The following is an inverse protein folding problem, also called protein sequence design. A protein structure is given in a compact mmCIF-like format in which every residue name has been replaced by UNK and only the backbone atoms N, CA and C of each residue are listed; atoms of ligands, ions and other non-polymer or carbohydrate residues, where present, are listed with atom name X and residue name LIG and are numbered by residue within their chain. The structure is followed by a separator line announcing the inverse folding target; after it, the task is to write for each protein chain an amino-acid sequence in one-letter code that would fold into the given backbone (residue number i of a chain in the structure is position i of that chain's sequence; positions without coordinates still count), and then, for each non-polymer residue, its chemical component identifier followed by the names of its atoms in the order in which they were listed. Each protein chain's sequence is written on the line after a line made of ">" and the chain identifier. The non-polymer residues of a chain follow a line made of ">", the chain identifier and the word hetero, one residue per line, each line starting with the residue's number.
data_IF_550047656870
#
_entry.id   IF_550047656870
#
_cell.length_a   1.000
_cell.length_b   1.000
_cell.length_c   1.000
_cell.angle_alpha   90.00
_cell.angle_beta   90.00
_cell.angle_gamma   90.00
#
_symmetry.space_group_name_H-M   'P 1'
#
loop_
_entity.id
_entity.type
_entity.pdbx_description
1 polymer ?
#
# COMPACT_ATOMS: atom_id res chain seq x y z
N UNK A 1 65.49 5.24 23.67
CA UNK A 1 64.41 5.24 22.38
C UNK A 1 65.60 5.43 21.05
N UNK A 2 65.59 5.18 20.12
CA UNK A 2 66.34 5.63 19.07
C UNK A 2 65.80 6.65 18.20
N UNK A 3 66.31 8.02 18.27
CA UNK A 3 66.38 8.94 17.01
C UNK A 3 65.73 8.81 15.72
N UNK A 4 65.60 7.83 15.45
CA UNK A 4 64.85 7.42 14.23
C UNK A 4 63.52 6.91 14.49
N UNK A 5 63.20 6.65 15.53
CA UNK A 5 61.63 5.98 15.62
C UNK A 5 60.77 7.11 16.48
N UNK A 6 61.42 8.12 16.69
CA UNK A 6 61.07 9.71 17.19
C UNK A 6 60.43 10.39 15.60
N UNK A 7 61.63 10.01 14.60
CA UNK A 7 61.48 10.74 13.49
C UNK A 7 60.21 10.28 13.03
N UNK A 8 59.95 8.62 12.48
CA UNK A 8 58.68 8.11 11.92
C UNK A 8 57.22 9.03 13.08
N UNK A 9 57.50 8.93 14.20
CA UNK A 9 56.34 9.23 14.90
C UNK A 9 55.42 10.77 14.66
N UNK A 10 56.78 11.39 14.40
CA UNK A 10 56.23 12.78 13.66
C UNK A 10 55.71 13.00 12.44
N UNK A 11 55.86 12.09 11.37
CA UNK A 11 55.63 12.17 10.25
C UNK A 11 54.47 11.47 10.43
N UNK A 12 54.28 10.43 11.21
CA UNK A 12 53.01 9.86 11.44
C UNK A 12 51.51 10.66 11.47
N UNK A 13 51.48 11.64 12.37
CA UNK A 13 50.72 12.63 12.93
C UNK A 13 50.57 13.77 11.73
N UNK A 14 51.47 14.05 11.31
CA UNK A 14 50.98 14.94 10.19
C UNK A 14 50.39 14.62 8.97
N UNK A 15 49.79 13.07 8.60
CA UNK A 15 48.91 13.02 7.77
C UNK A 15 47.44 12.71 8.07
N UNK A 16 47.37 13.08 9.20
CA UNK A 16 45.70 13.00 9.73
C UNK A 16 44.93 14.19 9.99
N UNK A 17 46.03 15.10 9.49
CA UNK A 17 44.77 16.37 9.59
C UNK A 17 44.43 17.35 8.56
N UNK A 18 44.56 16.31 7.25
CA UNK A 18 44.55 17.21 5.70
C UNK A 18 43.23 16.03 5.11
N UNK A 19 42.62 15.30 5.78
CA UNK A 19 41.87 14.58 4.96
C UNK A 19 39.98 15.38 5.82
N UNK A 20 39.85 16.29 6.13
CA UNK A 20 38.61 16.95 6.45
C UNK A 20 38.46 18.57 6.05
N UNK A 21 39.13 18.48 4.88
CA UNK A 21 38.56 19.99 4.42
C UNK A 21 38.15 19.61 2.81
N UNK A 22 36.55 19.03 3.07
CA UNK A 22 36.18 18.79 1.70
C UNK A 22 34.96 19.78 1.37
N UNK A 23 34.36 20.28 0.62
CA UNK A 23 33.47 21.49 0.31
C UNK A 23 32.48 22.31 1.15
N UNK A 24 32.73 23.56 1.40
CA UNK A 24 31.24 24.22 1.87
C UNK A 24 31.49 25.71 0.84
N UNK A 25 30.67 25.51 0.01
CA UNK A 25 30.65 26.58 -0.49
C UNK A 25 30.00 27.50 0.06
N UNK A 26 30.53 29.14 0.06
CA UNK A 26 30.43 30.27 0.99
C UNK A 26 29.08 30.56 0.47
N UNK A 27 28.09 30.84 1.87
CA UNK A 27 27.02 32.21 1.47
C UNK A 27 26.90 32.72 2.89
N UNK A 28 27.36 33.90 2.61
CA UNK A 28 27.43 34.95 3.46
C UNK A 28 25.67 34.94 4.06
N UNK A 29 25.61 35.03 5.34
CA UNK A 29 24.37 35.73 6.22
C UNK A 29 24.54 35.36 7.46
N UNK A 30 24.63 36.48 8.61
CA UNK A 30 24.06 37.04 9.80
C UNK A 30 23.38 36.02 10.77
N UNK A 31 24.35 36.03 11.82
CA UNK A 31 24.28 34.79 13.17
C UNK A 31 22.23 35.37 13.98
N UNK A 32 22.14 33.79 13.92
CA UNK A 32 21.08 33.66 15.59
C UNK A 32 21.18 32.43 15.80
N UNK A 33 21.77 31.98 17.04
CA UNK A 33 21.61 30.58 17.92
C UNK A 33 20.14 31.07 18.17
N UNK A 34 19.13 29.85 17.74
CA UNK A 34 18.40 29.00 18.34
C UNK A 34 18.23 27.69 18.11
N UNK A 35 18.37 26.95 19.41
CA UNK A 35 17.82 25.64 19.75
C UNK A 35 17.29 24.79 18.47
N UNK A 36 17.52 24.21 17.92
CA UNK A 36 16.70 23.02 17.05
C UNK A 36 15.88 22.10 17.72
N UNK A 37 14.80 22.76 17.52
CA UNK A 37 13.57 21.54 17.70
C UNK A 37 13.61 20.94 15.99
N UNK A 38 13.78 19.66 15.96
CA UNK A 38 13.36 18.61 14.66
C UNK A 38 12.29 18.98 14.22
N UNK A 39 11.70 20.09 13.40
CA UNK A 39 10.56 19.98 12.63
C UNK A 39 11.34 19.20 11.43
N UNK A 40 10.69 18.31 10.71
CA UNK A 40 10.77 17.80 9.68
C UNK A 40 10.95 18.62 9.04
N UNK A 41 12.06 19.20 8.15
CA UNK A 41 11.69 19.46 6.88
C UNK A 41 11.18 19.23 5.49
N UNK A 42 9.60 19.44 5.36
CA UNK A 42 9.25 19.25 4.62
C UNK A 42 8.97 20.02 3.36
N UNK A 43 9.12 20.33 2.60
CA UNK A 43 9.69 21.25 1.81
C UNK A 43 7.85 21.80 1.26
N UNK A 44 7.60 23.10 1.22
CA UNK A 44 6.50 23.68 0.89
C UNK A 44 5.51 23.18 -0.26
N UNK A 45 6.20 22.34 -1.33
CA UNK A 45 5.80 21.77 -2.55
C UNK A 45 6.07 20.29 -2.52
N UNK A 46 5.29 19.43 -2.24
CA UNK A 46 5.73 18.05 -2.07
C UNK A 46 5.47 17.74 -3.68
N UNK A 47 6.48 17.21 -4.34
CA UNK A 47 7.18 17.08 -5.65
C UNK A 47 7.20 15.76 -5.73
N UNK A 48 7.08 14.48 -6.06
CA UNK A 48 7.67 13.17 -6.85
C UNK A 48 7.77 13.38 -8.07
N UNK A 49 9.11 13.72 -8.43
CA UNK A 49 9.55 13.35 -10.09
C UNK A 49 9.92 11.83 -10.04
N UNK A 50 9.36 10.87 -10.68
CA UNK A 50 9.54 9.67 -10.77
C UNK A 50 9.41 9.35 -12.66
N UNK A 51 10.80 7.97 -12.84
CA UNK A 51 10.01 7.71 -13.83
C UNK A 51 9.20 6.06 -13.99
N UNK A 52 8.18 6.64 -14.84
CA UNK A 52 7.29 5.09 -15.20
C UNK A 52 6.98 5.12 -16.36
N UNK A 53 6.98 3.66 -16.93
CA UNK A 53 6.72 2.94 -18.36
C UNK A 53 4.98 3.05 -18.52
N UNK A 54 4.54 2.97 -19.44
CA UNK A 54 3.07 2.99 -19.96
C UNK A 54 2.61 2.16 -18.97
N UNK A 55 1.25 2.87 -18.39
CA UNK A 55 0.85 2.41 -17.28
C UNK A 55 -0.75 2.27 -18.35
N UNK A 56 -0.91 0.57 -17.83
CA UNK A 56 -2.38 0.09 -18.70
C UNK A 56 -3.67 0.38 -18.36
N UNK A 57 -3.67 0.54 -17.13
CA UNK A 57 -5.07 0.76 -15.84
C UNK A 57 -5.46 1.32 -15.12
N UNK A 58 -5.96 2.24 -14.31
CA UNK A 58 -5.79 2.61 -12.95
C UNK A 58 -7.33 1.99 -12.32
N UNK A 59 -7.97 1.43 -12.88
CA UNK A 59 -8.79 0.55 -12.17
C UNK A 59 -7.89 -1.05 -11.58
N UNK A 60 -7.89 -0.90 -10.02
CA UNK A 60 -7.29 -1.81 -9.23
C UNK A 60 -8.18 -3.15 -9.59
N UNK A 61 -9.16 -3.36 -10.00
CA UNK A 61 -9.83 -4.87 -10.33
C UNK A 61 -9.32 -5.18 -11.74
N UNK A 62 -9.06 -4.52 -12.17
CA UNK A 62 -8.19 -4.67 -13.83
C UNK A 62 -7.11 -4.78 -13.90
N UNK A 63 -6.66 -4.44 -12.98
CA UNK A 63 -4.99 -4.38 -12.70
C UNK A 63 -3.85 -5.77 -12.49
N UNK A 64 -3.21 -5.96 -13.83
CA UNK A 64 -2.12 -7.09 -13.55
C UNK A 64 -0.91 -7.13 -14.09
N UNK A 65 -0.74 -5.97 -13.93
CA UNK A 65 1.14 -5.25 -14.58
C UNK A 65 1.28 -4.68 -13.49
N UNK A 66 2.64 -4.85 -13.19
CA UNK A 66 3.62 -4.10 -12.26
C UNK A 66 3.55 -2.69 -12.25
N UNK A 67 3.10 -1.73 -13.10
CA UNK A 67 3.41 -0.37 -13.60
C UNK A 67 2.50 0.07 -13.03
N UNK A 68 1.08 -0.30 -13.59
CA UNK A 68 -0.42 0.02 -12.74
C UNK A 68 -0.51 -0.08 -11.24
N UNK A 69 -0.32 -1.50 -10.59
CA UNK A 69 0.11 -1.73 -9.57
C UNK A 69 0.92 -0.73 -8.55
N UNK A 70 2.02 -0.48 -8.98
CA UNK A 70 2.87 0.62 -8.25
C UNK A 70 2.48 1.96 -8.61
N UNK A 71 1.27 2.65 -9.33
CA UNK A 71 0.58 3.38 -8.56
C UNK A 71 -0.42 3.64 -8.20
N UNK A 72 -1.25 2.18 -8.58
CA UNK A 72 -2.25 2.07 -7.27
C UNK A 72 -1.60 2.25 -5.79
N UNK A 73 -0.80 1.13 -5.87
CA UNK A 73 -0.12 1.42 -4.14
C UNK A 73 0.11 2.49 -3.32
N UNK A 74 0.96 3.94 -4.77
CA UNK A 74 1.54 4.86 -4.06
C UNK A 74 -0.35 5.62 -3.91
N UNK A 75 -1.30 5.45 -4.37
CA UNK A 75 -2.80 6.37 -4.38
C UNK A 75 -3.52 5.78 -3.65
N UNK A 76 -3.25 4.65 -3.03
CA UNK A 76 -4.93 3.28 -2.87
C UNK A 76 -4.12 2.46 -1.63
N UNK A 77 -5.27 2.51 -0.38
CA UNK A 77 -4.56 1.59 0.53
C UNK A 77 -5.42 0.69 0.94
N UNK A 78 -4.80 -0.67 0.71
CA UNK A 78 -5.14 -2.27 1.10
C UNK A 78 -6.01 -2.67 2.60
N UNK A 79 -6.15 -3.42 2.64
CA UNK A 79 -6.48 -4.04 4.03
C UNK A 79 -5.19 -4.18 4.76
N UNK A 80 -3.69 -4.78 4.33
CA UNK A 80 -2.44 -4.58 4.65
C UNK A 80 -1.77 -4.48 3.69
N UNK A 81 -0.55 -3.53 4.19
CA UNK A 81 0.75 -3.65 3.24
C UNK A 81 1.56 -4.27 3.66
N UNK A 82 2.03 -4.73 2.22
CA UNK A 82 3.57 -5.51 2.18
C UNK A 82 4.62 -4.11 2.56
N UNK A 83 5.13 -4.77 3.40
CA UNK A 83 6.66 -4.24 4.05
C UNK A 83 7.86 -4.64 3.23
N UNK A 84 8.79 -4.30 2.87
CA UNK A 84 10.40 -4.73 2.58
C UNK A 84 11.31 -3.88 4.38
N UNK A 85 11.69 -4.81 5.06
CA UNK A 85 12.74 -4.48 5.61
C UNK A 85 14.26 -3.99 4.71
N UNK A 86 15.02 -3.65 5.69
CA UNK A 86 16.39 -3.57 4.87
C UNK A 86 17.43 -4.53 4.80
N UNK A 87 16.79 -5.21 5.58
CA UNK A 87 17.45 -7.17 5.14
C UNK A 87 17.08 -7.39 4.14
N UNK A 88 15.98 -7.29 3.19
CA UNK A 88 15.53 -7.64 2.10
C UNK A 88 14.20 -8.44 2.72
N UNK A 89 14.09 -8.82 3.41
CA UNK A 89 12.85 -9.69 4.24
C UNK A 89 11.59 -8.87 4.09
N UNK A 90 10.08 -9.83 3.64
CA UNK A 90 9.19 -8.69 3.67
C UNK A 90 7.82 -9.25 4.69
N UNK A 91 7.30 -8.53 5.50
CA UNK A 91 6.06 -8.41 6.34
C UNK A 91 5.20 -8.17 6.07
N UNK A 92 3.23 -8.27 6.36
CA UNK A 92 2.29 -7.78 6.65
C UNK A 92 2.57 -6.70 7.90
N UNK A 93 2.05 -5.48 7.13
CA UNK A 93 1.66 -4.65 8.12
C UNK A 93 0.26 -4.19 8.01
N UNK A 94 -0.39 -3.70 9.42
CA UNK A 94 -1.66 -3.19 9.46
C UNK A 94 -1.45 -1.85 7.98
N UNK A 95 -3.08 -1.64 7.67
CA UNK A 95 -3.30 -0.40 6.45
C UNK A 95 -4.42 0.25 6.52
N UNK A 96 -5.53 -0.35 5.83
CA UNK A 96 -6.68 0.12 5.77
C UNK A 96 -7.51 -0.70 7.05
N UNK A 97 -6.77 -1.74 7.11
CA UNK A 97 -6.94 -3.16 8.33
C UNK A 97 -6.11 -2.10 9.90
N UNK A 98 -6.86 -1.66 10.91
CA UNK A 98 -5.29 -1.81 12.15
C UNK A 98 -5.38 -2.75 12.55
N UNK A 99 -6.39 -3.95 12.27
CA UNK A 99 -5.84 -5.40 13.33
C UNK A 99 -7.06 -6.68 12.69
N UNK A 100 -6.48 -7.75 12.38
CA UNK A 100 -7.06 -8.99 11.88
C UNK A 100 -6.65 -10.10 12.93
N UNK A 101 -7.77 -10.91 12.61
CA UNK A 101 -7.43 -11.74 13.45
C UNK A 101 -8.49 -13.45 12.51
N UNK A 102 -8.15 -14.44 12.93
CA UNK A 102 -8.37 -15.66 12.28
C UNK A 102 -9.99 -16.67 13.91
N UNK A 103 -10.74 -17.38 13.30
CA UNK A 103 -10.95 -18.41 13.80
C UNK A 103 -10.67 -19.25 14.42
N UNK A 104 -10.83 -19.93 15.41
CA UNK A 104 -9.60 -20.89 15.76
C UNK A 104 -10.05 -22.47 14.52
N UNK A 105 -11.17 -22.63 14.20
CA UNK A 105 -11.39 -23.25 12.73
C UNK A 105 -10.07 -22.82 11.45
N UNK A 106 -9.84 -21.97 11.52
CA UNK A 106 -8.77 -20.70 10.47
C UNK A 106 -9.35 -20.74 9.53
N UNK A 107 -10.76 -20.75 9.29
CA UNK A 107 -11.93 -20.17 8.21
C UNK A 107 -12.47 -18.72 8.36
N UNK A 108 -12.86 -18.66 8.98
CA UNK A 108 -13.13 -16.93 9.37
C UNK A 108 -12.27 -15.77 9.68
N UNK A 109 -11.62 -14.90 8.67
CA UNK A 109 -10.92 -13.81 9.41
C UNK A 109 -11.28 -12.86 9.27
N UNK A 110 -11.52 -11.80 10.35
CA UNK A 110 -12.23 -10.82 10.96
C UNK A 110 -11.03 -9.56 10.72
N UNK A 111 -11.50 -8.85 10.17
CA UNK A 111 -10.63 -7.54 9.76
C UNK A 111 -11.06 -6.02 10.39
N UNK A 112 -10.41 -5.48 11.61
CA UNK A 112 -10.81 -4.14 11.91
C UNK A 112 -10.38 -3.33 11.58
N UNK A 113 -11.05 -2.13 10.67
CA UNK A 113 -10.86 -1.51 9.87
C UNK A 113 -10.72 0.14 10.85
N UNK A 114 -9.74 0.76 10.24
CA UNK A 114 -9.30 2.19 11.04
C UNK A 114 -10.56 3.19 10.83
N UNK A 115 -10.46 3.66 11.67
CA UNK A 115 -11.82 4.90 11.87
C UNK A 115 -12.01 5.84 10.67
N UNK A 116 -10.51 6.28 11.10
CA UNK A 116 -10.22 7.55 10.68
C UNK A 116 -9.60 7.80 9.21
N UNK A 117 -9.47 6.57 8.47
CA UNK A 117 -9.55 6.39 6.69
C UNK A 117 -10.93 7.19 6.19
N UNK A 118 -10.18 7.88 5.12
CA UNK A 118 -10.81 8.63 4.07
C UNK A 118 -10.45 8.49 3.02
N UNK A 119 -11.58 8.46 1.54
CA UNK A 119 -11.49 8.88 0.67
C UNK A 119 -10.82 10.30 -0.09
N UNK A 120 -10.63 10.62 -1.10
CA UNK A 120 -9.97 11.96 -1.25
C UNK A 120 -11.23 12.73 -1.36
N UNK A 121 -12.13 13.08 -1.53
CA UNK A 121 -13.09 13.48 -1.55
C UNK A 121 -13.90 13.67 -0.33
N UNK A 122 -13.39 13.32 1.17
CA UNK A 122 -13.39 13.46 2.54
C UNK A 122 -14.20 12.44 2.68
N UNK A 123 -15.24 11.66 2.27
CA UNK A 123 -15.97 10.12 2.55
C UNK A 123 -15.37 9.12 3.72
N UNK A 124 -15.97 8.50 4.79
CA UNK A 124 -15.04 7.72 5.29
C UNK A 124 -14.92 6.20 4.76
N UNK A 125 -13.76 5.49 4.39
CA UNK A 125 -13.89 4.36 3.93
C UNK A 125 -14.03 3.13 4.88
N UNK A 126 -15.18 2.45 4.51
CA UNK A 126 -16.05 1.41 5.50
C UNK A 126 -15.79 0.38 4.65
N UNK A 127 -16.41 -0.77 5.29
CA UNK A 127 -16.18 -2.36 4.79
C UNK A 127 -16.63 -2.84 4.05
N UNK A 128 -18.02 -1.88 3.44
CA UNK A 128 -18.75 -2.30 2.55
C UNK A 128 -18.08 -2.06 1.09
N UNK A 129 -16.92 -0.64 0.92
CA UNK A 129 -16.26 -0.58 -0.04
C UNK A 129 -15.29 -1.50 -0.52
N UNK A 130 -15.02 -2.49 0.87
CA UNK A 130 -14.21 -3.70 0.09
C UNK A 130 -14.56 -4.82 -0.25
N UNK A 131 -16.28 -4.89 0.44
CA UNK A 131 -16.96 -5.79 -0.18
C UNK A 131 -17.32 -5.92 -1.28
N UNK A 132 -17.39 -4.43 -2.32
CA UNK A 132 -18.02 -3.75 -3.45
C UNK A 132 -16.38 -4.82 -4.28
N UNK A 133 -15.52 -4.10 -4.14
CA UNK A 133 -14.55 -4.71 -4.47
C UNK A 133 -14.22 -6.50 -4.88
N UNK A 134 -14.47 -6.91 -3.67
CA UNK A 134 -14.64 -8.27 -3.91
C UNK A 134 -15.76 -8.88 -4.95
N UNK A 135 -16.92 -7.79 -4.90
CA UNK A 135 -17.85 -7.92 -5.18
C UNK A 135 -17.75 -8.10 -7.06
N UNK A 136 -17.07 -7.32 -7.49
CA UNK A 136 -17.01 -6.53 -8.50
C UNK A 136 -15.85 -7.52 -9.20
N UNK A 137 -14.36 -7.37 -8.86
CA UNK A 137 -13.59 -8.61 -9.19
C UNK A 137 -14.62 -10.22 -9.56
N UNK A 138 -15.09 -10.98 -8.55
CA UNK A 138 -15.65 -11.68 -9.02
C UNK A 138 -16.83 -11.61 -9.77
N UNK A 139 -17.53 -10.64 -10.41
CA UNK A 139 -18.47 -10.62 -11.39
C UNK A 139 -18.05 -11.33 -12.81
N UNK A 140 -18.63 -12.19 -13.03
CA UNK A 140 -18.18 -13.12 -14.46
C UNK A 140 -18.66 -12.44 -15.50
N UNK A 141 -19.52 -11.19 -15.41
CA UNK A 141 -19.46 -10.27 -16.45
C UNK A 141 -18.60 -9.24 -16.71
N UNK A 142 -17.82 -8.90 -15.56
CA UNK A 142 -16.42 -8.08 -16.21
C UNK A 142 -15.34 -8.73 -16.27
N UNK A 143 -15.21 -9.85 -15.94
CA UNK A 143 -14.04 -10.94 -16.88
C UNK A 143 -12.84 -10.78 -16.28
N UNK A 144 -12.65 -10.39 -15.12
CA UNK A 144 -11.51 -9.71 -14.70
C UNK A 144 -10.41 -10.77 -14.88
N UNK A 145 -8.97 -10.58 -14.91
CA UNK A 145 -8.64 -12.01 -14.86
C UNK A 145 -7.41 -12.03 -13.22
N UNK A 146 -7.61 -11.64 -12.61
CA UNK A 146 -7.44 -12.11 -11.03
C UNK A 146 -8.41 -12.28 -10.43
N UNK A 147 -9.46 -12.50 -10.47
CA UNK A 147 -10.60 -13.18 -9.74
C UNK A 147 -10.06 -14.37 -9.48
N UNK A 148 -9.50 -15.31 -10.19
CA UNK A 148 -8.72 -16.75 -9.28
C UNK A 148 -8.19 -16.14 -8.39
N UNK A 149 -8.03 -15.08 -7.76
CA UNK A 149 -6.74 -14.77 -6.54
C UNK A 149 -7.89 -15.10 -5.31
N UNK A 150 -9.47 -14.96 -5.10
CA UNK A 150 -10.29 -14.91 -4.33
C UNK A 150 -11.22 -16.26 -4.20
N UNK A 151 -10.52 -17.44 -4.93
CA UNK A 151 -11.13 -18.55 -5.29
C UNK A 151 -11.41 -19.91 -4.20
N UNK A 152 -10.27 -19.06 -2.89
CA UNK A 152 -10.32 -19.89 -1.54
C UNK A 152 -11.12 -19.22 -0.79
N UNK A 153 -12.02 -18.12 -1.05
CA UNK A 153 -13.31 -17.64 -0.19
C UNK A 153 -14.47 -18.49 -0.63
N UNK A 154 -15.30 -19.01 0.26
CA UNK A 154 -16.26 -19.86 0.32
C UNK A 154 -17.00 -19.10 -0.94
N UNK A 155 -17.99 -20.04 -2.08
CA UNK A 155 -18.50 -19.59 -2.88
C UNK A 155 -17.76 -18.79 -4.07
N UNK A 156 -16.63 -18.28 -4.09
CA UNK A 156 -16.49 -17.11 -4.87
C UNK A 156 -15.47 -17.74 -6.35
N UNK A 157 -15.65 -18.72 -6.10
CA UNK A 157 -15.02 -19.99 -7.40
C UNK A 157 -16.56 -19.79 -8.06
N UNK A 158 -17.68 -20.29 -7.66
CA UNK A 158 -18.91 -21.08 -7.64
C UNK A 158 -19.55 -19.47 -8.19
N UNK A 159 -20.13 -18.53 -7.88
CA UNK A 159 -19.91 -17.65 -7.98
C UNK A 159 -19.43 -16.97 -9.70
N UNK A 160 -18.13 -17.05 -9.60
CA UNK A 160 -17.16 -16.31 -11.03
C UNK A 160 -17.29 -17.18 -11.92
N UNK A 161 -17.72 -18.54 -12.32
CA UNK A 161 -17.45 -19.24 -12.84
C UNK A 161 -18.56 -20.22 -13.51
N UNK A 162 -19.74 -20.69 -12.73
CA UNK A 162 -20.82 -21.80 -12.36
C UNK A 162 -22.03 -20.97 -12.57
N UNK A 163 -22.37 -19.71 -12.23
CA UNK A 163 -23.65 -19.03 -11.61
C UNK A 163 -24.39 -19.24 -10.52
N UNK A 164 -23.18 -19.05 -9.77
CA UNK A 164 -23.49 -19.26 -8.34
C UNK A 164 -24.33 -17.90 -7.63
N UNK A 165 -24.49 -18.09 -6.59
CA UNK A 165 -25.37 -16.72 -6.24
C UNK A 165 -24.23 -15.92 -5.46
N UNK A 166 -24.25 -14.57 -6.16
CA UNK A 166 -23.49 -13.66 -5.00
C UNK A 166 -23.78 -13.61 -3.54
N UNK A 167 -24.55 -13.81 -3.45
CA UNK A 167 -25.30 -13.99 -1.76
C UNK A 167 -24.49 -15.08 -1.13
N UNK A 168 -24.07 -16.27 -1.55
CA UNK A 168 -22.96 -16.77 -1.14
C UNK A 168 -21.63 -16.94 -1.02
N UNK A 169 -21.11 -15.75 -1.48
CA UNK A 169 -20.04 -15.78 -1.25
C UNK A 169 -19.45 -15.31 0.10
N UNK A 170 -18.18 -15.67 0.51
CA UNK A 170 -17.80 -15.58 2.01
C UNK A 170 -17.59 -14.04 2.19
N UNK A 171 -17.78 -13.11 1.25
CA UNK A 171 -16.93 -11.63 1.90
C UNK A 171 -18.23 -10.81 2.52
N UNK A 172 -18.17 -10.16 3.85
CA UNK A 172 -19.22 -9.07 4.51
C UNK A 172 -18.51 -7.97 5.31
N UNK A 173 -19.42 -7.01 5.12
CA UNK A 173 -19.42 -6.08 5.87
C UNK A 173 -20.68 -6.43 7.11
N UNK A 174 -19.60 -6.56 8.62
CA UNK A 174 -20.45 -6.94 9.72
C UNK A 174 -21.49 -5.55 10.32
N UNK A 175 -20.17 -4.81 10.36
CA UNK A 175 -20.62 -3.01 10.04
C UNK A 175 -19.45 -2.48 9.37
N UNK A 176 -19.91 -1.31 9.82
CA UNK A 176 -19.18 0.08 9.03
C UNK A 176 -17.19 -0.28 9.22
N UNK A 177 -16.77 -0.89 10.01
CA UNK A 177 -15.36 -0.79 10.09
C UNK A 177 -15.48 -2.54 10.99
N UNK A 178 -16.18 -3.49 10.40
CA UNK A 178 -15.67 -4.69 10.51
C UNK A 178 -15.68 -5.62 9.26
N UNK A 179 -14.88 -5.73 8.55
CA UNK A 179 -15.00 -6.74 7.52
C UNK A 179 -14.22 -8.59 7.85
N UNK A 180 -15.48 -9.35 7.16
CA UNK A 180 -15.51 -10.75 7.43
C UNK A 180 -15.07 -11.15 6.68
N UNK A 181 -14.28 -12.35 5.95
CA UNK A 181 -13.82 -12.85 5.45
C UNK A 181 -13.57 -14.73 5.68
N UNK A 182 -14.69 -15.59 5.19
CA UNK A 182 -14.85 -16.78 5.10
C UNK A 182 -14.75 -17.68 3.87
N UNK A 183 -13.42 -18.49 4.52
CA UNK A 183 -12.52 -19.47 3.60
C UNK A 183 -13.18 -20.70 3.46
N UNK A 184 -13.29 -21.26 1.86
CA UNK A 184 -13.63 -22.86 1.75
C UNK A 184 -12.79 -23.77 2.65
N UNK A 185 -11.49 -23.37 2.48
CA UNK A 185 -10.60 -24.24 3.36
C UNK A 185 -9.48 -23.50 3.91
N UNK A 186 -8.62 -24.08 4.91
CA UNK A 186 -7.51 -22.84 5.77
C UNK A 186 -6.76 -22.66 4.77
N UNK A 187 -6.22 -21.77 4.64
CA UNK A 187 -4.99 -20.99 3.63
C UNK A 187 -4.24 -19.91 4.64
N UNK A 188 -3.08 -20.49 5.18
CA UNK A 188 -2.66 -19.34 6.49
C UNK A 188 -2.12 -18.50 5.22
N UNK A 189 -1.91 -18.13 4.21
CA UNK A 189 -1.59 -17.12 3.43
C UNK A 189 -2.37 -15.90 3.27
N UNK A 190 -3.43 -16.10 3.38
CA UNK A 190 -4.84 -15.60 2.68
C UNK A 190 -4.61 -14.50 2.62
N UNK A 191 -4.10 -13.60 3.76
CA UNK A 191 -3.75 -11.68 4.24
C UNK A 191 -3.10 -11.82 3.25
N UNK A 192 -1.79 -12.58 3.14
CA UNK A 192 -1.08 -12.00 1.91
C UNK A 192 -1.24 -12.16 0.52
N UNK A 193 -2.55 -13.04 0.04
CA UNK A 193 -3.03 -12.70 -1.62
C UNK A 193 -4.00 -11.55 -1.63
N UNK A 194 -4.81 -11.01 -0.23
CA UNK A 194 -5.70 -9.92 -0.45
C UNK A 194 -5.15 -8.95 -0.34
N UNK A 195 -3.37 -8.80 0.10
CA UNK A 195 -2.48 -7.44 -0.08
C UNK A 195 -2.22 -6.57 -1.59
N UNK A 196 -3.04 -7.48 -2.62
CA UNK A 196 -2.83 -7.31 -3.99
C UNK A 196 -3.47 -6.25 -4.23
N UNK A 197 -3.15 -5.07 -4.67
CA UNK A 197 -4.16 -4.12 -5.03
C UNK A 197 -5.73 -3.94 -6.04
N UNK A 198 -5.55 -5.18 -6.48
CA UNK A 198 -6.95 -6.07 -7.12
C UNK A 198 -8.13 -5.90 -5.90
N UNK A 199 -7.67 -5.90 -4.51
CA UNK A 199 -8.66 -6.42 -3.59
C UNK A 199 -8.88 -4.93 -3.12
N UNK A 200 -8.09 -3.39 -3.56
CA UNK A 200 -8.58 -2.47 -2.84
C UNK A 200 -9.58 -2.14 -2.73
N UNK A 201 -10.25 -1.52 -1.74
CA UNK A 201 -11.52 -0.62 -1.67
C UNK A 201 -12.22 -0.34 -2.69
N UNK A 202 -13.07 -0.28 -2.90
CA UNK A 202 -13.61 1.06 -4.40
C UNK A 202 -14.86 1.38 -3.90
N UNK A 203 -15.03 2.74 -4.52
CA UNK A 203 -16.26 3.36 -4.27
C UNK A 203 -17.14 3.33 -5.87
N UNK A 204 -18.10 2.09 -5.54
CA UNK A 204 -19.25 1.41 -6.43
C UNK A 204 -19.85 2.89 -6.80
N UNK A 205 -20.40 3.54 -6.26
CA UNK A 205 -21.12 4.91 -6.82
C UNK A 205 -20.24 5.77 -7.98
N UNK A 206 -19.01 5.87 -7.39
CA UNK A 206 -17.97 6.39 -8.50
C UNK A 206 -17.75 5.70 -9.41
N UNK A 207 -18.11 4.42 -9.66
CA UNK A 207 -17.52 3.62 -10.49
C UNK A 207 -18.87 3.50 -11.83
N UNK A 208 -19.94 3.36 -11.19
CA UNK A 208 -20.91 3.20 -11.83
C UNK A 208 -21.26 4.58 -12.30
N UNK A 209 -20.90 5.59 -11.76
CA UNK A 209 -20.92 7.53 -12.08
C UNK A 209 -20.26 7.45 -13.48
N UNK A 210 -19.24 7.32 -13.29
CA UNK A 210 -18.21 7.19 -14.16
C UNK A 210 -18.12 5.92 -15.46
N UNK A 211 -18.60 4.66 -15.37
CA UNK A 211 -18.62 3.86 -16.26
C UNK A 211 -17.63 3.50 -16.79
N UNK A 212 -17.55 3.36 -18.67
CA UNK A 212 -16.28 3.46 -19.29
C UNK A 212 -15.29 3.94 -19.26
N UNK A 213 -15.55 5.37 -17.94
CA UNK A 213 -14.36 6.41 -17.98
C UNK A 213 -13.65 6.19 -16.78
N UNK A 214 -14.14 5.57 -15.79
CA UNK A 214 -13.50 4.93 -14.77
C UNK A 214 -12.01 4.36 -14.64
N UNK A 215 -11.42 4.90 -14.09
CA UNK A 215 -10.07 4.86 -14.41
C UNK A 215 -9.09 5.11 -16.19
N UNK A 216 -9.86 5.42 -16.76
CA UNK A 216 -9.17 5.59 -18.42
C UNK A 216 -8.95 7.08 -18.60
N UNK A 217 -10.12 8.05 -18.14
CA UNK A 217 -9.58 9.43 -18.47
C UNK A 217 -9.45 9.94 -16.65
N UNK A 218 -8.55 11.59 -16.46
CA UNK A 218 -8.21 12.06 -15.71
C UNK A 218 -9.93 12.78 -15.23
N UNK A 219 -10.92 12.09 -14.54
CA UNK A 219 -11.74 12.78 -13.62
C UNK A 219 -12.03 12.51 -12.12
N UNK A 220 -13.33 12.71 -11.92
CA UNK A 220 -13.59 12.67 -10.48
C UNK A 220 -13.35 11.33 -9.39
N UNK A 221 -12.68 10.61 -10.13
CA UNK A 221 -11.98 9.48 -9.48
C UNK A 221 -11.89 9.79 -7.92
N UNK A 222 -11.79 9.10 -6.99
CA UNK A 222 -11.38 8.83 -5.66
C UNK A 222 -10.73 8.28 -5.36
N UNK A 223 -9.86 8.12 -4.41
CA UNK A 223 -8.69 7.31 -4.07
C UNK A 223 -8.62 7.58 -2.81
N UNK A 224 -8.30 6.39 -1.62
CA UNK A 224 -7.96 6.53 -0.17
C UNK A 224 -6.61 6.21 0.02
N UNK A 225 -6.22 7.23 0.53
CA UNK A 225 -4.72 7.35 0.98
C UNK A 225 -4.23 7.79 2.36
#
# INVERSE_FOLDING_TARGET
>A
MSKKRILSLLLASSLVVTAFVGCGSKSEGNGGSNSSSSSSDIDDEQVLNTIYFNVATLDQNDCTDSESSTILNAVQEGLVRVYTNEDGTSELQPAGAESWETSEDGLTWTFKLRKDAKWSDGEPVVAQHYVDSFMRILNPDNGFAYAFLAYDIEGAEEYNTAGGSADAVGVKAVDDYTLEIKLKTVVPYIVSKISYASFNPIRLDVVEKLGDKYSSEITDTVYNG
#
